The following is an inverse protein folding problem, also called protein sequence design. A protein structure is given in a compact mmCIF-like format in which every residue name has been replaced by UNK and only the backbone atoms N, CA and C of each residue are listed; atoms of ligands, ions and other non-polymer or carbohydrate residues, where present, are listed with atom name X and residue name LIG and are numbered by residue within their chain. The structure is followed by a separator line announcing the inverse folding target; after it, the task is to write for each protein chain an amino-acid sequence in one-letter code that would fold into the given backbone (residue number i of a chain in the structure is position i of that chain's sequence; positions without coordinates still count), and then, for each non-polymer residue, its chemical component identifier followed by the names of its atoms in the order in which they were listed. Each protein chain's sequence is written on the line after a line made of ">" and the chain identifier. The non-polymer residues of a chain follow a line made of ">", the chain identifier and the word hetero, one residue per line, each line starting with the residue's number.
data_IF_433374347323
#
_entry.id   IF_433374347323
#
_cell.length_a   1.000
_cell.length_b   1.000
_cell.length_c   1.000
_cell.angle_alpha   90.00
_cell.angle_beta   90.00
_cell.angle_gamma   90.00
#
_symmetry.space_group_name_H-M   'P 1'
#
loop_
_entity.id
_entity.type
_entity.pdbx_description
1 polymer ?
#
# COMPACT_ATOMS: atom_id res chain seq x y z
N UNK A 1 69.34 -8.08 9.52
CA UNK A 1 68.33 -8.89 8.56
C UNK A 1 66.68 -9.46 9.09
N UNK A 2 66.78 -9.33 10.29
CA UNK A 2 64.78 -9.91 11.05
C UNK A 2 63.65 -9.12 11.03
N UNK A 3 64.34 -7.68 10.76
CA UNK A 3 64.01 -6.51 10.58
C UNK A 3 63.09 -6.19 8.93
N UNK A 4 63.25 -6.66 8.01
CA UNK A 4 62.66 -6.01 6.76
C UNK A 4 61.71 -7.15 6.57
N UNK A 5 61.83 -8.79 7.42
CA UNK A 5 61.19 -9.67 7.32
C UNK A 5 59.59 -9.27 8.15
N UNK A 6 59.58 -8.61 9.06
CA UNK A 6 58.24 -8.09 9.54
C UNK A 6 57.40 -6.88 8.54
N UNK A 7 58.54 -5.68 7.90
CA UNK A 7 57.79 -5.31 7.53
C UNK A 7 57.04 -5.63 5.50
N UNK A 8 57.55 -6.56 5.19
CA UNK A 8 57.00 -7.44 4.43
C UNK A 8 55.62 -8.26 4.76
N UNK A 9 55.58 -8.64 6.02
CA UNK A 9 54.24 -9.14 6.64
C UNK A 9 53.14 -8.08 6.73
N UNK A 10 53.60 -7.16 7.11
CA UNK A 10 52.64 -6.03 7.58
C UNK A 10 51.79 -5.70 6.36
N UNK A 11 53.07 -5.26 5.34
CA UNK A 11 52.42 -4.37 4.02
C UNK A 11 51.31 -5.59 3.64
N UNK A 12 51.86 -7.21 3.13
CA UNK A 12 50.71 -8.33 2.70
C UNK A 12 49.61 -7.86 3.72
N UNK A 13 49.70 -7.77 5.08
CA UNK A 13 48.53 -7.91 5.95
C UNK A 13 47.71 -6.86 5.19
N UNK A 14 48.03 -5.47 5.41
CA UNK A 14 47.43 -4.50 4.72
C UNK A 14 46.73 -4.44 3.41
N UNK A 15 47.23 -5.33 2.30
CA UNK A 15 47.07 -5.31 0.95
C UNK A 15 45.67 -6.15 1.04
N UNK A 16 45.92 -7.25 1.90
CA UNK A 16 44.62 -7.83 1.76
C UNK A 16 42.93 -7.80 3.40
N UNK A 17 43.43 -6.42 3.85
CA UNK A 17 42.74 -6.10 4.47
C UNK A 17 41.81 -5.16 3.76
N UNK A 18 42.70 -4.69 3.00
CA UNK A 18 42.14 -3.18 1.71
C UNK A 18 41.23 -4.18 0.54
N UNK A 19 41.58 -4.94 0.03
CA UNK A 19 40.83 -5.82 -0.89
C UNK A 19 39.77 -6.53 -0.03
N UNK A 20 39.63 -7.54 0.98
CA UNK A 20 39.02 -8.06 1.55
C UNK A 20 37.46 -6.25 2.23
N UNK A 21 38.25 -5.58 2.17
CA UNK A 21 37.22 -4.29 2.81
C UNK A 21 36.72 -3.69 1.34
N UNK A 22 37.52 -3.70 0.59
CA UNK A 22 36.89 -3.01 -0.80
C UNK A 22 36.19 -4.11 -1.69
N UNK A 23 35.82 -5.65 -1.62
CA UNK A 23 35.29 -6.21 -2.11
C UNK A 23 33.85 -6.32 -0.86
N UNK A 24 34.18 -6.42 0.22
CA UNK A 24 32.45 -6.58 1.15
C UNK A 24 31.83 -5.17 1.60
N UNK A 25 32.71 -4.11 0.79
CA UNK A 25 32.30 -2.94 0.85
C UNK A 25 31.71 -2.44 0.11
N UNK A 26 31.81 -3.08 -1.58
CA UNK A 26 32.15 -2.93 -3.09
C UNK A 26 30.94 -3.40 -3.51
N UNK A 27 29.96 -4.94 -2.71
CA UNK A 27 28.90 -5.21 -3.10
C UNK A 27 27.57 -4.17 -3.11
N UNK A 28 26.80 -3.85 -4.08
CA UNK A 28 26.21 -3.31 -3.68
C UNK A 28 25.04 -4.20 -2.62
N UNK A 29 24.67 -2.99 -1.80
CA UNK A 29 23.12 -3.43 -0.92
C UNK A 29 22.20 -3.41 -1.97
N UNK A 30 21.35 -4.35 -1.87
CA UNK A 30 19.92 -4.06 -2.62
C UNK A 30 19.33 -3.36 -1.82
N UNK A 31 18.72 -2.11 -2.43
CA UNK A 31 18.16 -0.82 -1.87
C UNK A 31 16.80 -1.85 -0.99
N UNK A 32 16.42 -2.17 0.42
CA UNK A 32 15.55 -2.63 0.66
C UNK A 32 14.61 -1.60 1.21
N UNK A 33 14.53 -0.62 0.66
CA UNK A 33 13.30 0.65 0.79
C UNK A 33 12.06 0.55 0.53
N UNK A 34 11.35 -0.71 1.14
CA UNK A 34 9.89 -0.71 0.94
C UNK A 34 9.72 0.48 1.96
N UNK A 35 9.46 2.18 0.94
CA UNK A 35 8.59 2.98 1.09
C UNK A 35 7.35 2.98 0.26
N UNK A 36 6.25 3.32 1.41
CA UNK A 36 5.34 3.79 1.22
C UNK A 36 5.35 5.44 1.76
N UNK A 37 4.50 5.95 0.58
CA UNK A 37 4.51 7.62 0.89
C UNK A 37 2.39 7.92 0.63
N UNK A 38 1.90 8.33 1.11
CA UNK A 38 0.38 9.17 0.62
C UNK A 38 0.28 10.14 0.86
N UNK A 39 -0.55 10.74 -0.12
CA UNK A 39 -0.33 12.14 -0.63
C UNK A 39 -1.80 12.13 -1.22
N UNK A 40 -2.86 12.79 -0.33
CA UNK A 40 -3.68 13.15 -0.69
C UNK A 40 -4.80 11.89 -1.59
N UNK A 41 -4.98 11.52 -2.61
CA UNK A 41 -6.13 10.38 -3.51
C UNK A 41 -5.17 9.83 -3.98
N UNK A 42 -3.47 10.00 -3.45
CA UNK A 42 -2.39 8.90 -3.82
C UNK A 42 -1.71 8.02 -3.16
N UNK A 43 -1.38 7.00 -3.04
CA UNK A 43 -0.63 6.69 -2.20
C UNK A 43 0.56 5.72 -3.48
N UNK A 44 1.64 6.15 -2.90
CA UNK A 44 3.10 5.52 -3.57
C UNK A 44 3.41 4.41 -3.00
N UNK A 45 4.11 3.19 -3.07
CA UNK A 45 4.66 1.84 -2.86
C UNK A 45 6.01 1.69 -4.08
N UNK A 46 7.30 1.07 -3.22
CA UNK A 46 8.09 0.55 -4.03
C UNK A 46 8.63 -0.60 -3.69
N UNK A 47 8.66 -1.78 -4.40
CA UNK A 47 8.64 -3.11 -3.93
C UNK A 47 10.03 -3.49 -5.04
N UNK A 48 10.66 -4.95 -4.80
CA UNK A 48 11.71 -5.35 -5.45
C UNK A 48 10.72 -6.20 -6.80
N UNK A 49 11.14 -5.95 -7.80
CA UNK A 49 10.34 -6.70 -8.91
C UNK A 49 11.51 -7.62 -9.61
N UNK A 50 11.69 -8.76 -10.57
CA UNK A 50 12.64 -9.35 -11.19
C UNK A 50 12.13 -9.62 -12.91
N UNK A 51 12.20 -8.47 -13.86
CA UNK A 51 11.45 -8.79 -14.98
C UNK A 51 12.48 -9.94 -15.53
N UNK A 52 13.92 -9.71 -15.33
CA UNK A 52 15.01 -10.54 -15.77
C UNK A 52 15.75 -11.15 -14.61
N UNK A 53 15.25 -12.36 -14.42
CA UNK A 53 16.29 -13.35 -13.18
C UNK A 53 17.32 -12.79 -12.79
N UNK A 54 18.36 -12.36 -13.58
CA UNK A 54 19.97 -11.97 -13.56
C UNK A 54 19.90 -10.73 -12.85
N UNK A 55 18.96 -9.88 -13.17
CA UNK A 55 18.75 -8.21 -12.78
C UNK A 55 17.39 -8.41 -11.85
N UNK A 56 17.93 -7.72 -10.42
CA UNK A 56 16.76 -7.03 -9.66
C UNK A 56 16.65 -5.50 -10.08
N UNK A 57 15.01 -5.36 -10.06
CA UNK A 57 14.74 -3.87 -10.27
C UNK A 57 13.45 -3.50 -9.20
N UNK A 58 13.07 -2.22 -9.23
CA UNK A 58 12.66 -1.72 -8.31
C UNK A 58 11.15 -1.51 -9.09
N UNK A 59 10.13 -1.68 -8.90
CA UNK A 59 8.82 -1.68 -9.22
C UNK A 59 8.19 -0.26 -8.21
N UNK A 60 7.79 0.35 -8.66
CA UNK A 60 6.60 1.24 -8.34
C UNK A 60 5.62 1.18 -8.35
N UNK A 61 4.44 1.25 -7.29
CA UNK A 61 3.26 1.36 -7.57
C UNK A 61 2.88 2.29 -7.11
N UNK A 62 1.36 2.91 -7.33
CA UNK A 62 0.87 4.15 -7.48
C UNK A 62 -0.59 3.59 -7.72
N UNK A 63 -1.13 4.00 -6.47
CA UNK A 63 -2.64 3.85 -6.72
C UNK A 63 -3.06 5.37 -6.61
N UNK A 64 -4.16 5.32 -7.45
CA UNK A 64 -5.32 6.63 -7.70
C UNK A 64 -6.89 6.49 -7.34
N UNK A 65 -6.97 6.67 -6.50
CA UNK A 65 -8.49 6.68 -5.83
C UNK A 65 -9.04 7.13 -6.35
N UNK A 66 -8.76 8.18 -7.24
CA UNK A 66 -9.81 9.06 -8.37
C UNK A 66 -10.37 8.27 -9.56
N UNK A 67 -9.27 7.71 -10.31
CA UNK A 67 -9.29 7.04 -11.10
C UNK A 67 -10.12 5.49 -10.94
N UNK A 68 -10.03 5.05 -9.31
CA UNK A 68 -10.41 3.44 -9.30
C UNK A 68 -9.22 2.61 -9.78
N UNK A 69 -8.24 3.38 -9.91
CA UNK A 69 -6.47 2.20 -10.64
C UNK A 69 -5.70 2.40 -10.31
N UNK A 70 -5.11 0.93 -10.14
CA UNK A 70 -3.87 0.46 -9.73
C UNK A 70 -3.01 0.63 -10.61
N UNK A 71 -1.81 1.75 -10.64
CA UNK A 71 -0.76 1.65 -12.00
C UNK A 71 0.66 1.13 -11.54
N UNK A 72 1.53 0.03 -12.03
CA UNK A 72 2.20 -0.27 -11.80
C UNK A 72 3.75 0.09 -13.00
N UNK A 73 4.69 0.33 -12.29
CA UNK A 73 5.69 0.35 -13.55
C UNK A 73 7.19 0.18 -12.56
N UNK A 74 8.18 -0.73 -13.57
CA UNK A 74 9.75 -0.92 -13.63
C UNK A 74 10.71 0.24 -13.75
N UNK A 75 11.33 0.55 -12.72
CA UNK A 75 12.65 1.02 -13.44
C UNK A 75 13.68 0.32 -14.00
N UNK A 76 14.14 0.53 -15.27
CA UNK A 76 15.18 -0.24 -16.08
C UNK A 76 16.31 0.73 -16.20
N UNK A 77 17.25 -0.49 -14.94
CA UNK A 77 18.86 -0.14 -14.56
C UNK A 77 19.76 -0.09 -15.21
N UNK A 78 18.87 -0.29 -16.52
CA UNK A 78 20.45 0.06 -17.69
C UNK A 78 20.00 1.07 -18.54
N UNK A 79 18.68 1.51 -18.39
CA UNK A 79 18.41 2.90 -19.19
C UNK A 79 18.26 3.96 -17.88
N UNK A 80 18.38 4.06 -16.68
CA UNK A 80 17.53 4.86 -15.55
C UNK A 80 16.43 5.55 -15.65
N UNK A 81 15.79 4.35 -16.47
CA UNK A 81 14.46 5.33 -16.75
C UNK A 81 13.15 4.35 -16.32
N UNK A 82 11.91 4.80 -16.09
CA UNK A 82 10.57 4.21 -15.81
C UNK A 82 10.12 3.70 -16.99
N UNK A 83 9.45 2.12 -17.26
CA UNK A 83 9.32 1.64 -18.96
C UNK A 83 7.84 1.15 -18.33
N UNK A 84 7.10 1.92 -19.29
CA UNK A 84 5.49 1.65 -19.18
C UNK A 84 5.14 1.56 -18.16
N UNK A 85 3.56 1.59 -18.15
CA UNK A 85 2.47 0.98 -17.02
C UNK A 85 1.70 0.00 -17.31
N UNK A 86 1.76 -0.67 -16.34
CA UNK A 86 0.43 -1.79 -16.15
C UNK A 86 -0.66 -1.14 -15.03
N UNK A 87 -1.54 -1.54 -15.76
CA UNK A 87 -3.12 -0.83 -15.13
C UNK A 87 -3.63 -2.18 -14.37
N UNK A 88 -4.42 -1.75 -13.67
CA UNK A 88 -5.62 -2.93 -12.66
C UNK A 88 -6.86 -1.67 -12.51
N UNK A 89 -8.35 -1.50 -12.94
CA UNK A 89 -9.38 -1.07 -12.49
C UNK A 89 -9.56 -1.59 -11.34
N UNK A 90 -9.45 -1.02 -10.47
CA UNK A 90 -9.39 -1.50 -8.86
C UNK A 90 -11.30 -1.04 -8.99
N UNK A 91 -12.38 -0.53 -9.42
CA UNK A 91 -13.91 -0.60 -9.57
C UNK A 91 -14.10 -2.00 -9.48
N UNK A 92 -14.03 -2.28 -11.08
CA UNK A 92 -14.50 -3.76 -11.65
C UNK A 92 -13.78 -4.64 -10.92
N UNK A 93 -12.42 -5.24 -10.12
CA UNK A 93 -11.69 -6.22 -9.10
C UNK A 93 -11.77 -6.06 -7.54
N UNK A 94 -12.08 -4.61 -7.22
CA UNK A 94 -13.07 -4.98 -5.81
C UNK A 94 -14.88 -5.00 -5.71
N UNK A 95 -15.63 -5.14 -7.01
CA UNK A 95 -16.92 -4.94 -7.03
C UNK A 95 -17.44 -3.57 -6.49
N UNK A 96 -16.79 -2.75 -6.40
CA UNK A 96 -17.24 -1.05 -5.97
C UNK A 96 -18.16 -0.54 -7.05
N UNK A 97 -18.76 -0.11 -6.18
CA UNK A 97 -20.40 1.02 -6.72
C UNK A 97 -19.63 2.37 -7.05
N UNK A 98 -20.14 2.99 -7.99
CA UNK A 98 -19.69 4.42 -8.48
C UNK A 98 -20.10 5.27 -7.35
N UNK A 99 -19.43 6.47 -7.18
CA UNK A 99 -19.32 7.14 -5.84
C UNK A 99 -19.73 6.76 -4.69
N UNK A 100 -19.13 5.49 -4.12
CA UNK A 100 -19.03 4.93 -2.84
C UNK A 100 -17.49 5.04 -2.51
N UNK A 101 -17.96 5.46 -1.29
CA UNK A 101 -16.67 6.38 -0.06
C UNK A 101 -15.49 4.63 0.20
N UNK A 102 -14.41 4.65 -0.10
CA UNK A 102 -13.95 4.07 -0.84
C UNK A 102 -12.25 4.46 -0.18
N UNK A 103 -11.71 3.54 0.47
CA UNK A 103 -10.53 3.69 1.32
C UNK A 103 -9.64 2.69 1.73
N UNK A 104 -8.57 3.08 0.46
CA UNK A 104 -7.31 1.62 0.44
C UNK A 104 -6.26 2.00 1.29
N UNK A 105 -5.78 0.71 1.64
CA UNK A 105 -4.25 1.08 2.36
C UNK A 105 -3.47 -0.20 1.73
N UNK A 106 -2.46 0.68 1.29
CA UNK A 106 -1.57 -0.47 0.07
C UNK A 106 -0.19 -0.12 1.02
N UNK A 107 0.82 -1.35 0.87
CA UNK A 107 1.80 -1.46 1.54
C UNK A 107 2.89 -3.14 0.72
N UNK A 108 4.01 -2.97 0.45
CA UNK A 108 4.80 -3.65 -0.06
C UNK A 108 5.41 -4.91 1.26
N UNK A 109 5.69 -5.98 0.12
CA UNK A 109 6.48 -6.99 1.44
C UNK A 109 7.10 -8.08 0.49
N UNK A 110 8.36 -8.39 0.99
CA UNK A 110 8.74 -9.42 0.35
C UNK A 110 8.19 -10.63 0.44
N UNK A 111 8.79 -11.05 -0.54
CA UNK A 111 8.14 -12.75 -1.02
C UNK A 111 9.05 -13.66 -0.45
N UNK A 112 10.23 -13.19 -2.09
CA UNK A 112 11.25 -14.26 -1.90
C UNK A 112 12.10 -12.75 -2.75
N UNK A 113 13.29 -13.16 -2.98
CA UNK A 113 14.78 -12.43 -3.42
C UNK A 113 14.43 -11.91 -4.60
N UNK A 114 14.07 -10.57 -5.06
CA UNK A 114 13.61 -9.59 -5.78
C UNK A 114 12.30 -10.11 -6.51
N UNK A 115 11.47 -10.48 -5.47
CA UNK A 115 9.93 -10.19 -5.86
C UNK A 115 9.53 -9.99 -4.66
N UNK A 116 8.68 -8.58 -4.54
CA UNK A 116 7.64 -8.37 -3.39
C UNK A 116 6.20 -8.59 -4.12
N UNK A 117 5.75 -8.59 -3.04
CA UNK A 117 4.16 -8.87 -3.20
C UNK A 117 3.35 -6.92 -2.94
N UNK A 118 2.83 -6.57 -3.24
CA UNK A 118 1.92 -5.59 -3.26
C UNK A 118 0.29 -6.22 -1.82
N UNK A 119 0.43 -5.23 -1.15
CA UNK A 119 -1.04 -5.61 -0.08
C UNK A 119 -2.00 -4.51 -0.39
N UNK A 120 -2.97 -4.94 -0.73
CA UNK A 120 -3.63 -3.57 -0.87
C UNK A 120 -5.03 -4.07 -0.01
N UNK A 121 -5.76 -3.48 0.73
CA UNK A 121 -7.03 -4.01 1.67
C UNK A 121 -7.86 -2.06 1.15
N UNK A 122 -9.00 -2.89 0.47
CA UNK A 122 -10.29 -1.53 0.75
C UNK A 122 -10.92 -2.06 2.13
N UNK A 123 -11.07 -0.89 2.70
CA UNK A 123 -11.36 -1.04 4.56
C UNK A 123 -12.77 -0.82 4.40
N UNK A 124 -13.53 -0.09 3.89
CA UNK A 124 -14.73 -0.02 3.96
C UNK A 124 -15.64 -1.16 3.62
N UNK A 125 -15.55 -2.16 2.50
CA UNK A 125 -15.98 -3.33 2.23
C UNK A 125 -15.17 -4.11 2.99
N UNK A 126 -13.78 -4.43 3.38
CA UNK A 126 -13.49 -5.39 4.23
C UNK A 126 -12.61 -6.06 3.11
N UNK A 127 -12.29 -5.81 1.85
CA UNK A 127 -11.81 -6.93 1.16
C UNK A 127 -9.84 -6.51 1.09
N UNK A 128 -9.48 -7.86 0.43
CA UNK A 128 -7.94 -7.85 0.78
C UNK A 128 -7.40 -8.09 -0.26
N UNK A 129 -7.19 -7.68 -1.39
CA UNK A 129 -5.76 -8.30 -2.52
C UNK A 129 -4.54 -8.52 -2.30
N UNK A 130 -4.19 -9.29 -2.77
CA UNK A 130 -2.68 -9.91 -2.99
C UNK A 130 -1.88 -9.43 -4.80
N UNK A 131 -0.89 -8.66 -4.92
CA UNK A 131 -1.13 -8.37 -6.30
C UNK A 131 0.81 -8.58 -6.80
N UNK A 132 1.02 -9.03 -7.27
CA UNK A 132 3.19 -8.80 -7.66
C UNK A 132 3.19 -8.34 -8.69
N UNK A 133 4.03 -7.86 -9.23
CA UNK A 133 4.75 -7.39 -10.66
C UNK A 133 5.31 -8.17 -11.39
N UNK A 134 5.47 -8.48 -13.06
CA UNK A 134 6.07 -9.02 -13.51
C UNK A 134 6.22 -9.24 -15.27
N UNK A 135 6.85 -9.90 -15.80
CA UNK A 135 7.34 -9.41 -17.14
C UNK A 135 5.81 -9.80 -18.20
N UNK A 136 5.23 -8.74 -18.84
CA UNK A 136 4.56 -9.49 -19.71
C UNK A 136 4.61 -11.01 -20.10
N UNK A 137 3.54 -11.42 -20.95
CA UNK A 137 3.20 -12.75 -21.64
C UNK A 137 4.27 -12.60 -22.44
N UNK A 138 4.64 -11.67 -23.57
CA UNK A 138 5.71 -11.87 -23.97
C UNK A 138 7.00 -11.47 -23.97
N UNK A 139 7.21 -11.39 -22.66
CA UNK A 139 8.94 -10.74 -22.36
C UNK A 139 8.63 -9.33 -22.13
N UNK A 140 7.74 -8.63 -23.22
CA UNK A 140 7.58 -7.01 -23.20
C UNK A 140 6.61 -6.26 -22.48
N UNK A 141 7.21 -5.27 -21.61
CA UNK A 141 6.71 -4.37 -20.64
C UNK A 141 6.63 -5.61 -19.33
N UNK A 142 5.26 -4.93 -18.67
CA UNK A 142 5.21 -5.80 -17.04
C UNK A 142 3.60 -6.01 -17.21
N UNK A 143 3.25 -6.30 -16.53
CA UNK A 143 1.86 -6.78 -15.37
C UNK A 143 1.87 -7.11 -14.30
N UNK A 144 0.65 -6.69 -14.02
CA UNK A 144 0.37 -6.72 -12.90
C UNK A 144 -0.80 -8.07 -12.81
N UNK A 145 -0.42 -8.84 -11.63
CA UNK A 145 -1.19 -10.12 -11.34
C UNK A 145 -1.67 -10.14 -10.13
N UNK A 146 -3.08 -10.21 -10.26
CA UNK A 146 -4.02 -10.66 -8.94
C UNK A 146 -3.52 -12.29 -8.47
N UNK A 147 -2.96 -12.55 -7.18
CA UNK A 147 -2.77 -13.52 -6.58
C UNK A 147 -3.75 -14.38 -5.73
N UNK A 148 -4.24 -13.21 -5.36
CA UNK A 148 -5.34 -13.30 -4.31
C UNK A 148 -6.20 -12.29 -3.99
N UNK A 149 -7.85 -12.57 -3.39
CA UNK A 149 -8.79 -11.72 -2.91
C UNK A 149 -9.73 -11.99 -1.85
N UNK A 150 -9.61 -11.80 -0.54
CA UNK A 150 -10.34 -12.35 0.42
C UNK A 150 -10.95 -11.56 0.99
N UNK A 151 -11.82 -11.76 1.97
CA UNK A 151 -12.59 -10.70 2.89
C UNK A 151 -12.16 -11.02 4.49
N UNK A 152 -11.53 -9.71 4.93
CA UNK A 152 -11.22 -10.14 6.42
C UNK A 152 -12.65 -8.98 7.16
N UNK A 153 -13.45 -8.93 6.66
CA UNK A 153 -14.70 -8.44 7.47
C UNK A 153 -15.76 -9.74 7.34
N UNK A 154 -16.46 -9.95 7.62
CA UNK A 154 -17.67 -10.76 7.19
C UNK A 154 -18.91 -9.84 7.69
N UNK A 155 -19.64 -9.29 6.58
CA UNK A 155 -20.71 -8.50 6.82
C UNK A 155 -21.82 -9.62 7.54
N UNK A 156 -21.58 -9.23 8.67
CA UNK A 156 -22.33 -9.28 9.75
C UNK A 156 -23.57 -9.36 9.01
N UNK A 157 -24.49 -9.77 8.75
CA UNK A 157 -25.83 -9.50 8.05
C UNK A 157 -26.73 -8.83 9.18
N UNK A 158 -26.90 -7.57 8.97
CA UNK A 158 -27.26 -7.22 10.12
C UNK A 158 -28.77 -7.72 10.77
N UNK A 159 -28.60 -8.01 11.43
CA UNK A 159 -30.18 -8.83 12.18
C UNK A 159 -30.60 -8.07 12.05
N UNK A 160 -32.18 -8.91 11.49
CA UNK A 160 -33.73 -7.32 11.57
C UNK A 160 -33.50 -7.02 12.78
N UNK A 161 -33.41 -5.71 12.46
CA UNK A 161 -34.04 -4.78 13.74
C UNK A 161 -35.23 -5.58 14.88
N UNK A 162 -35.41 -6.29 15.62
CA UNK A 162 -36.23 -7.15 15.84
C UNK A 162 -37.27 -6.07 16.53
N UNK A 163 -38.10 -5.50 15.84
CA UNK A 163 -39.07 -3.82 15.67
C UNK A 163 -39.23 -3.52 17.44
N UNK A 164 -38.63 -2.23 17.68
CA UNK A 164 -38.91 -1.98 18.87
C UNK A 164 -40.13 -1.73 19.04
N UNK A 165 -40.62 -2.56 19.73
CA UNK A 165 -42.19 -2.33 19.76
C UNK A 165 -42.60 -0.93 20.25
N UNK A 166 -43.77 -0.30 19.47
CA UNK A 166 -44.32 0.91 19.27
C UNK A 166 -44.48 1.05 21.07
N UNK A 167 -43.65 1.96 21.23
CA UNK A 167 -43.49 2.61 22.76
C UNK A 167 -44.81 2.89 23.12
N UNK A 168 -45.36 2.34 24.32
CA UNK A 168 -46.28 2.49 24.91
C UNK A 168 -46.66 3.98 25.01
N UNK A 169 -47.88 4.14 24.44
CA UNK A 169 -48.10 5.64 24.94
C UNK A 169 -47.84 6.19 26.23
N UNK A 170 -47.17 6.63 27.06
CA UNK A 170 -46.71 7.13 28.13
C UNK A 170 -48.21 7.56 28.80
N UNK A 171 -48.67 7.38 29.57
CA UNK A 171 -49.85 7.51 30.51
C UNK A 171 -49.20 8.71 31.52
N UNK A 172 -49.40 9.84 31.02
CA UNK A 172 -49.32 11.27 31.61
C UNK A 172 -48.99 12.75 31.16
N UNK A 173 -48.45 12.28 29.66
CA UNK A 173 -48.23 13.60 28.88
C UNK A 173 -49.25 15.04 28.55
N UNK A 174 -49.70 15.01 30.02
CA UNK A 174 -51.19 16.10 29.93
C UNK A 174 -50.81 17.04 30.59
N UNK A 175 -49.99 17.34 31.82
CA UNK A 175 -49.63 18.70 32.95
C UNK A 175 -49.07 19.48 31.84
N UNK A 176 -49.21 20.92 31.06
CA UNK A 176 -48.62 22.32 30.79
C UNK A 176 -47.76 21.92 32.36
N UNK A 177 -46.71 22.45 32.42
CA UNK A 177 -45.28 22.66 33.18
C UNK A 177 -46.26 24.65 33.20
N UNK A 178 -46.70 25.20 34.13
CA UNK A 178 -46.88 26.59 33.55
C UNK A 178 -45.48 27.29 34.12
N UNK A 179 -45.52 28.06 32.91
CA UNK A 179 -44.22 29.44 32.95
C UNK A 179 -42.84 28.93 32.29
N UNK A 180 -43.06 27.99 30.99
CA UNK A 180 -42.17 27.96 29.72
C UNK A 180 -42.55 29.15 28.97
N UNK A 181 -41.33 30.25 28.28
CA UNK A 181 -42.05 31.14 27.90
C UNK A 181 -42.16 30.60 26.13
N UNK A 182 -43.20 31.19 25.38
CA UNK A 182 -43.57 30.39 23.59
C UNK A 182 -41.80 30.80 22.87
N UNK A 183 -41.68 30.02 22.52
CA UNK A 183 -40.32 29.81 21.51
C UNK A 183 -40.89 30.73 20.21
N UNK A 184 -42.33 30.75 19.80
CA UNK A 184 -42.43 31.32 18.69
C UNK A 184 -42.35 32.83 18.86
N UNK A 185 -42.17 33.42 19.80
CA UNK A 185 -42.18 34.76 19.94
C UNK A 185 -40.66 35.71 18.80
N UNK A 186 -40.56 36.51 16.99
CA UNK A 186 -39.85 36.90 17.08
C UNK A 186 -39.40 37.97 17.61
N UNK A 187 -37.95 38.08 18.22
CA UNK A 187 -37.08 38.72 18.55
C UNK A 187 -36.97 39.91 17.73
N UNK A 188 -37.75 41.27 17.80
CA UNK A 188 -37.85 42.38 17.05
C UNK A 188 -36.32 43.25 17.62
N UNK A 189 -35.48 43.36 17.14
CA UNK A 189 -34.20 44.41 17.32
C UNK A 189 -34.79 45.83 17.50
N UNK A 190 -34.13 46.79 17.68
CA UNK A 190 -34.20 48.06 17.50
C UNK A 190 -32.97 48.65 15.84
#
# INVERSE_FOLDING_TARGET
>A
MRGMGSLGLVAVGLAVGMAATMFYFGQPRPAAAASNDRFQDYIMATGAVSVNPRVQTDGVWLLDYKAGKLLGTVIDRTQGKIVGWAEVDLTTEFGLKAQQDVHFMMTTGYVTQGQSALYLSETSTGQFGVYTMGPGANGNGIVIRRHDMTKFRQQVAAQPQVGVPPAAPLPGAGAAIPGLPDPSTPNKMP
#
